data_IF_953489784957
#
_entry.id   IF_953489784957
#
_cell.length_a   1.000
_cell.length_b   1.000
_cell.length_c   1.000
_cell.angle_alpha   90.00
_cell.angle_beta   90.00
_cell.angle_gamma   90.00
#
_symmetry.space_group_name_H-M   'P 1'
#
loop_
_entity.id
_entity.type
_entity.pdbx_description
1 polymer ?
#
# COMPACT_ATOMS: atom_id res chain seq x y z
N UNK A 1 3.49 26.14 -25.40
CA UNK A 1 4.32 25.58 -24.74
C UNK A 1 4.64 26.22 -23.44
N UNK A 2 4.03 25.49 -22.05
CA UNK A 2 4.09 26.00 -20.69
C UNK A 2 4.34 24.60 -20.14
N UNK A 3 5.03 25.00 -18.48
CA UNK A 3 5.31 24.32 -17.82
C UNK A 3 4.60 23.10 -17.07
N UNK A 4 4.25 21.97 -17.19
CA UNK A 4 3.54 21.05 -16.71
C UNK A 4 3.81 21.11 -14.69
N UNK A 5 3.57 21.77 -14.62
CA UNK A 5 3.14 21.16 -12.64
C UNK A 5 3.58 19.42 -12.66
N UNK A 6 4.47 18.81 -12.24
CA UNK A 6 4.49 17.50 -12.26
C UNK A 6 4.99 16.60 -10.83
N UNK A 7 4.51 17.42 -9.88
CA UNK A 7 4.51 16.71 -8.83
C UNK A 7 3.85 16.45 -7.48
N UNK A 8 2.44 16.56 -8.24
CA UNK A 8 1.63 15.66 -7.20
C UNK A 8 1.30 14.12 -7.07
N UNK A 9 1.93 13.53 -7.92
CA UNK A 9 2.14 11.74 -7.32
C UNK A 9 3.95 11.24 -7.45
N UNK A 10 3.80 11.78 -5.78
CA UNK A 10 5.42 10.73 -5.86
C UNK A 10 5.21 9.40 -5.14
N UNK A 11 4.89 8.34 -6.18
CA UNK A 11 5.00 6.92 -5.21
C UNK A 11 6.15 6.91 -5.11
N UNK A 12 6.39 6.63 -3.68
CA UNK A 12 8.27 5.89 -3.31
C UNK A 12 8.26 4.86 -4.64
N UNK A 13 9.41 5.03 -5.38
CA UNK A 13 10.14 4.46 -6.38
C UNK A 13 10.96 2.97 -5.69
N UNK A 14 9.89 1.92 -5.44
CA UNK A 14 10.85 0.67 -5.23
C UNK A 14 11.86 0.07 -6.22
N UNK A 15 12.41 0.99 -7.06
CA UNK A 15 13.00 -0.10 -8.51
C UNK A 15 14.38 0.69 -8.09
N UNK A 16 15.34 0.77 -7.18
CA UNK A 16 16.71 0.42 -7.33
C UNK A 16 17.24 -0.59 -6.54
N UNK A 17 17.60 -1.52 -7.14
CA UNK A 17 18.54 -2.80 -6.06
C UNK A 17 19.93 -2.05 -5.77
N UNK A 18 19.96 -2.14 -4.37
CA UNK A 18 21.07 -1.69 -3.01
C UNK A 18 22.28 -2.41 -4.25
N UNK A 19 22.68 -1.54 -4.92
CA UNK A 19 24.52 -1.12 -5.03
C UNK A 19 25.48 -1.00 -3.98
N UNK A 20 25.23 -2.31 -3.48
CA UNK A 20 26.87 -3.05 -2.66
C UNK A 20 25.89 -4.15 -1.62
N UNK A 21 26.77 -5.44 -2.63
CA UNK A 21 26.78 -6.79 -1.43
C UNK A 21 27.77 -6.55 -0.69
N UNK A 22 27.30 -5.67 0.52
CA UNK A 22 28.51 -5.80 1.79
C UNK A 22 27.94 -7.18 1.98
N UNK A 23 28.59 -8.11 1.86
CA UNK A 23 28.63 -9.46 2.82
C UNK A 23 28.78 -9.42 4.25
N UNK A 24 27.44 -9.29 4.55
CA UNK A 24 27.87 -9.78 6.32
C UNK A 24 27.82 -11.25 6.35
N UNK A 25 29.51 -11.06 6.77
CA UNK A 25 29.59 -12.43 6.84
C UNK A 25 29.26 -12.29 8.88
N UNK A 26 28.22 -13.43 9.42
CA UNK A 26 28.11 -13.82 10.80
C UNK A 26 29.00 -14.32 11.54
N UNK A 27 30.43 -13.71 11.33
CA UNK A 27 31.57 -13.68 12.19
C UNK A 27 31.93 -12.42 12.63
N UNK A 28 32.12 -12.35 14.04
CA UNK A 28 32.59 -11.35 14.63
C UNK A 28 32.00 -10.17 15.11
N UNK A 29 30.75 -10.35 16.13
CA UNK A 29 30.88 -9.01 16.99
C UNK A 29 30.36 -10.02 18.43
N UNK A 30 31.33 -10.70 19.29
CA UNK A 30 30.99 -10.48 20.58
C UNK A 30 32.26 -9.49 21.55
N UNK A 31 31.89 -8.24 21.07
CA UNK A 31 32.47 -7.05 21.73
C UNK A 31 32.30 -7.74 23.42
N UNK A 32 33.49 -7.47 24.19
CA UNK A 32 33.61 -7.78 25.27
C UNK A 32 32.37 -6.35 26.19
N UNK A 33 31.35 -6.86 26.40
CA UNK A 33 30.58 -6.14 27.44
C UNK A 33 31.24 -6.14 28.76
N UNK A 34 32.42 -5.45 28.72
CA UNK A 34 32.38 -4.74 30.35
C UNK A 34 31.29 -5.29 30.95
N UNK A 35 30.82 -6.19 31.68
CA UNK A 35 29.64 -6.57 32.80
C UNK A 35 30.36 -5.40 34.13
N UNK A 36 30.25 -4.27 34.07
CA UNK A 36 29.71 -3.84 35.36
C UNK A 36 29.16 -4.23 36.54
N UNK A 37 29.56 -4.99 36.97
CA UNK A 37 28.75 -6.14 38.66
C UNK A 37 28.85 -5.11 39.63
N UNK A 38 27.64 -4.94 40.35
CA UNK A 38 27.27 -3.90 41.08
C UNK A 38 28.05 -4.68 42.14
N UNK A 39 29.16 -3.67 42.66
CA UNK A 39 30.13 -4.91 44.29
C UNK A 39 28.91 -4.52 45.33
N UNK A 40 28.04 -5.69 45.74
CA UNK A 40 27.51 -6.36 46.76
C UNK A 40 28.43 -6.07 47.77
N UNK A 41 28.79 -5.22 48.97
CA UNK A 41 29.76 -5.41 50.28
C UNK A 41 29.02 -6.73 51.00
N UNK A 42 29.65 -7.45 50.36
CA UNK A 42 29.74 -8.51 51.91
C UNK A 42 30.78 -8.45 52.39
N UNK A 43 31.26 -7.51 53.51
CA UNK A 43 32.03 -7.10 54.92
C UNK A 43 32.26 -8.38 55.39
N UNK A 44 33.35 -9.43 55.46
CA UNK A 44 34.02 -10.08 56.12
C UNK A 44 35.46 -10.00 56.84
N UNK A 45 35.72 -10.03 57.43
CA UNK A 45 37.06 -8.86 58.15
C UNK A 45 38.60 -10.09 57.84
N UNK A 46 39.01 -9.48 57.16
CA UNK A 46 40.80 -9.46 57.47
C UNK A 46 41.23 -11.06 57.97
N UNK A 47 42.95 -11.23 57.41
CA UNK A 47 43.49 -10.22 57.46
C UNK A 47 45.02 -9.97 56.20
N UNK A 48 45.04 -9.27 55.80
CA UNK A 48 45.99 -8.57 54.91
C UNK A 48 47.28 -9.74 55.77
N UNK A 49 47.96 -9.67 54.31
CA UNK A 49 49.46 -9.45 53.95
C UNK A 49 50.09 -9.35 52.83
N UNK A 50 50.33 -7.93 52.45
CA UNK A 50 51.51 -7.78 52.14
C UNK A 50 51.75 -7.83 50.23
N UNK A 51 51.72 -6.75 49.47
CA UNK A 51 52.58 -6.52 48.15
C UNK A 51 54.23 -7.90 47.60
N UNK A 52 53.71 -8.75 47.64
CA UNK A 52 55.12 -9.10 47.32
C UNK A 52 55.76 -8.92 46.28
N UNK A 53 56.94 -8.32 46.27
CA UNK A 53 58.05 -8.03 45.28
C UNK A 53 57.97 -9.24 44.05
N UNK A 54 58.06 -9.32 43.25
CA UNK A 54 58.71 -10.14 41.88
C UNK A 54 60.36 -10.62 42.17
N UNK A 55 60.70 -11.20 43.71
CA UNK A 55 61.60 -11.70 43.85
C UNK A 55 61.84 -12.93 42.80
N UNK A 56 62.92 -12.92 42.01
CA UNK A 56 63.32 -14.15 40.51
C UNK A 56 64.41 -14.78 42.02
N UNK A 57 63.38 -15.95 42.59
CA UNK A 57 64.15 -17.13 43.49
C UNK A 57 64.62 -17.82 42.13
N UNK A 58 65.91 -17.88 42.08
CA UNK A 58 66.59 -18.81 41.64
C UNK A 58 66.45 -20.29 41.86
N UNK A 59 65.46 -21.05 41.54
CA UNK A 59 64.94 -22.64 41.64
C UNK A 59 66.34 -23.03 42.41
N UNK A 60 66.44 -23.15 43.70
CA UNK A 60 67.61 -23.83 44.54
C UNK A 60 67.28 -25.30 44.19
N UNK A 61 67.83 -26.26 43.28
CA UNK A 61 67.50 -27.41 43.32
C UNK A 61 67.87 -27.62 44.60
N UNK A 62 66.85 -27.84 45.68
CA UNK A 62 66.98 -28.29 47.01
C UNK A 62 66.43 -30.16 46.22
N UNK A 63 67.43 -30.72 47.08
CA UNK A 63 67.23 -32.17 47.28
C UNK A 63 66.19 -32.33 47.66
N UNK A 64 65.09 -32.40 46.96
CA UNK A 64 63.53 -33.04 47.54
C UNK A 64 63.81 -34.41 47.84
N UNK A 65 63.69 -34.60 48.88
CA UNK A 65 63.61 -36.54 49.08
C UNK A 65 62.76 -36.92 48.25
N UNK A 66 63.45 -37.86 47.72
CA UNK A 66 62.56 -39.09 46.71
C UNK A 66 60.97 -39.14 46.92
N UNK A 67 60.55 -39.13 48.44
CA UNK A 67 59.51 -39.23 48.84
C UNK A 67 58.42 -38.04 48.84
N UNK A 68 59.34 -36.87 49.34
CA UNK A 68 58.48 -36.16 48.95
C UNK A 68 58.28 -35.36 47.23
N UNK A 69 58.69 -36.10 46.37
CA UNK A 69 58.82 -35.84 44.94
C UNK A 69 57.85 -36.59 44.91
N UNK A 70 57.68 -37.98 44.83
CA UNK A 70 56.44 -39.04 44.62
C UNK A 70 55.32 -38.65 45.38
N UNK A 71 55.22 -38.13 46.78
CA UNK A 71 53.72 -37.53 47.09
C UNK A 71 53.59 -36.47 46.44
N UNK A 72 54.26 -35.40 46.23
CA UNK A 72 53.89 -33.96 45.08
C UNK A 72 53.51 -34.39 44.20
N UNK A 73 53.87 -35.27 43.06
CA UNK A 73 53.19 -35.82 42.07
C UNK A 73 52.87 -36.38 42.24
N UNK A 74 51.87 -37.40 43.10
CA UNK A 74 50.60 -38.30 43.47
C UNK A 74 50.06 -37.36 43.80
N UNK A 75 49.54 -36.31 44.73
CA UNK A 75 49.06 -35.48 44.78
C UNK A 75 48.55 -34.14 43.43
N UNK A 76 49.77 -33.91 43.00
CA UNK A 76 49.22 -32.99 41.51
C UNK A 76 48.17 -34.18 40.49
N UNK A 77 48.43 -35.34 40.90
CA UNK A 77 47.94 -36.18 39.42
C UNK A 77 46.42 -36.50 40.44
N UNK A 78 46.36 -36.81 41.22
CA UNK A 78 45.27 -36.82 42.02
C UNK A 78 44.47 -35.56 42.13
N UNK A 79 45.19 -34.45 42.24
CA UNK A 79 43.94 -33.30 41.57
C UNK A 79 44.12 -33.01 40.28
N UNK A 80 44.78 -33.40 39.10
CA UNK A 80 44.42 -33.61 38.24
C UNK A 80 43.17 -34.46 37.76
N UNK A 81 43.11 -35.40 37.61
CA UNK A 81 42.17 -36.57 38.33
C UNK A 81 40.81 -36.32 38.67
N UNK A 82 41.28 -35.46 39.89
CA UNK A 82 39.81 -34.78 40.21
C UNK A 82 38.99 -33.90 39.02
N UNK A 83 40.01 -33.07 38.86
CA UNK A 83 39.66 -31.82 37.79
C UNK A 83 39.27 -32.48 37.10
N UNK A 84 39.85 -33.66 35.86
CA UNK A 84 39.25 -33.91 34.82
C UNK A 84 38.16 -34.81 34.94
N UNK A 85 37.86 -35.85 35.93
CA UNK A 85 36.65 -36.09 36.31
C UNK A 85 35.50 -35.12 36.61
N UNK A 86 35.13 -34.16 37.00
CA UNK A 86 34.65 -32.85 37.46
C UNK A 86 34.52 -32.63 35.75
N UNK A 87 34.83 -31.97 35.26
CA UNK A 87 35.13 -31.68 34.22
C UNK A 87 34.13 -32.06 33.16
N UNK A 88 34.84 -33.87 33.79
CA UNK A 88 33.84 -34.75 31.76
C UNK A 88 32.47 -34.66 32.60
N UNK A 89 32.14 -34.55 34.22
CA UNK A 89 30.42 -34.82 34.39
C UNK A 89 29.85 -33.46 34.22
N UNK A 90 30.40 -32.34 34.35
CA UNK A 90 29.91 -31.36 33.89
C UNK A 90 29.63 -30.92 32.34
N UNK A 91 30.65 -31.68 31.43
CA UNK A 91 30.22 -31.94 30.11
C UNK A 91 28.79 -32.95 29.64
N UNK A 92 29.08 -33.95 30.20
CA UNK A 92 27.91 -34.71 30.68
C UNK A 92 26.56 -34.55 30.21
N UNK A 93 26.82 -33.87 31.79
CA UNK A 93 25.09 -33.31 32.34
C UNK A 93 24.95 -31.98 31.38
N UNK A 94 25.79 -31.14 30.64
CA UNK A 94 25.55 -30.23 30.16
C UNK A 94 25.24 -30.23 28.57
N UNK A 95 25.45 -31.76 28.35
CA UNK A 95 25.16 -32.24 26.79
C UNK A 95 23.43 -33.40 27.14
N UNK A 96 23.44 -33.66 28.36
CA UNK A 96 22.09 -34.14 28.98
C UNK A 96 20.99 -33.05 28.72
N UNK A 97 21.34 -32.55 29.19
CA UNK A 97 20.04 -31.02 29.80
C UNK A 97 20.09 -30.64 28.30
N UNK A 98 21.19 -30.04 27.25
CA UNK A 98 20.90 -29.79 26.56
C UNK A 98 19.88 -30.71 25.31
N UNK A 99 20.24 -32.00 25.27
CA UNK A 99 19.27 -32.84 24.89
C UNK A 99 18.15 -32.86 25.02
N UNK A 100 17.57 -32.74 26.62
CA UNK A 100 16.43 -32.81 27.26
C UNK A 100 15.31 -31.30 26.51
N UNK A 101 16.46 -30.46 26.89
CA UNK A 101 15.81 -28.75 25.72
C UNK A 101 15.55 -29.39 24.69
N UNK A 102 16.30 -29.60 23.83
CA UNK A 102 15.77 -30.18 22.45
C UNK A 102 14.60 -31.07 22.29
N UNK A 103 14.54 -32.07 23.08
CA UNK A 103 13.39 -32.66 22.33
C UNK A 103 12.33 -32.19 23.25
N UNK A 104 12.32 -31.56 24.00
CA UNK A 104 11.02 -30.65 24.64
C UNK A 104 10.49 -29.79 23.87
N UNK A 105 11.36 -29.15 23.20
CA UNK A 105 11.27 -28.45 22.15
C UNK A 105 10.75 -28.72 20.85
N UNK A 106 11.11 -29.95 20.71
CA UNK A 106 10.31 -30.03 19.21
C UNK A 106 8.71 -30.48 19.41
N UNK A 107 8.11 -30.07 18.67
CA UNK A 107 6.60 -30.22 18.67
C UNK A 107 6.28 -30.59 17.65
N UNK A 108 5.27 -31.44 17.41
CA UNK A 108 4.58 -31.89 16.01
C UNK A 108 4.21 -30.62 14.94
N UNK A 109 4.61 -30.45 14.36
CA UNK A 109 3.94 -29.82 13.56
C UNK A 109 3.21 -30.02 12.25
N UNK A 110 1.79 -29.65 12.93
CA UNK A 110 0.51 -30.23 12.40
C UNK A 110 0.18 -29.83 11.02
N UNK A 111 0.52 -31.13 10.17
CA UNK A 111 0.21 -30.68 8.65
C UNK A 111 -1.04 -30.26 8.63
N UNK A 112 -1.17 -29.29 7.52
CA UNK A 112 -2.24 -28.81 6.88
C UNK A 112 -3.27 -30.17 6.16
N UNK A 113 -4.24 -29.83 6.76
CA UNK A 113 -5.69 -30.99 6.49
C UNK A 113 -5.67 -30.93 4.99
N UNK A 114 -5.42 -30.16 3.96
CA UNK A 114 -5.37 -30.25 2.88
C UNK A 114 -4.23 -31.07 1.81
N UNK A 115 -3.23 -31.77 2.58
CA UNK A 115 -3.23 -32.46 2.13
C UNK A 115 -2.73 -33.98 2.17
N UNK A 116 -3.79 -34.82 1.96
CA UNK A 116 -4.38 -36.08 2.05
C UNK A 116 -3.28 -37.25 1.87
N UNK A 117 -1.87 -36.84 2.24
CA UNK A 117 -0.48 -37.91 1.69
C UNK A 117 -0.78 -38.60 3.11
N UNK A 118 -1.33 -39.22 3.38
CA UNK A 118 -1.99 -40.57 5.29
C UNK A 118 -0.53 -41.15 5.69
N UNK A 119 0.35 -41.05 4.74
CA UNK A 119 2.04 -41.89 4.45
C UNK A 119 3.22 -41.31 5.11
N UNK A 120 3.70 -39.84 5.66
CA UNK A 120 4.42 -38.91 6.66
C UNK A 120 4.54 -39.31 8.06
N UNK A 121 5.33 -39.68 8.65
CA UNK A 121 5.33 -39.04 10.31
C UNK A 121 5.61 -37.57 10.07
N UNK A 122 4.81 -37.13 11.13
CA UNK A 122 4.80 -36.02 11.34
C UNK A 122 5.92 -35.12 11.91
N UNK A 123 6.19 -33.69 10.48
CA UNK A 123 7.73 -33.78 11.40
C UNK A 123 8.02 -32.96 12.29
N UNK A 124 8.63 -33.36 12.76
CA UNK A 124 9.00 -32.75 14.36
C UNK A 124 9.94 -31.45 13.88
N UNK A 125 9.04 -30.16 14.13
CA UNK A 125 9.22 -29.01 14.39
C UNK A 125 10.13 -28.22 15.20
N UNK A 126 10.92 -27.46 15.65
CA UNK A 126 11.87 -27.00 16.69
C UNK A 126 10.30 -25.30 17.03
N UNK A 127 10.50 -25.10 17.98
CA UNK A 127 9.31 -23.83 18.47
C UNK A 127 9.55 -22.28 16.79
N UNK A 128 10.99 -22.41 16.18
CA UNK A 128 11.54 -21.03 16.41
C UNK A 128 11.78 -21.67 14.76
N UNK A 129 11.61 -22.75 14.52
CA UNK A 129 11.06 -23.55 13.04
C UNK A 129 9.64 -23.50 12.39
N UNK A 130 9.04 -23.57 13.59
CA UNK A 130 7.68 -23.68 13.42
C UNK A 130 7.47 -22.12 12.42
N UNK A 131 7.89 -21.07 13.38
CA UNK A 131 7.54 -19.78 13.10
C UNK A 131 8.04 -19.26 11.97
N UNK A 132 9.51 -19.45 11.13
CA UNK A 132 9.87 -19.63 10.31
C UNK A 132 9.39 -19.80 9.52
N UNK A 133 8.51 -21.01 9.38
CA UNK A 133 7.91 -21.44 8.37
C UNK A 133 6.00 -20.81 8.02
N UNK A 134 5.61 -20.23 9.02
CA UNK A 134 4.83 -19.51 9.05
C UNK A 134 4.66 -18.15 8.29
N UNK A 135 5.85 -17.70 9.06
CA UNK A 135 6.11 -16.58 8.26
C UNK A 135 6.63 -16.49 6.55
N UNK A 136 7.48 -17.36 6.33
CA UNK A 136 7.46 -18.03 4.72
C UNK A 136 6.28 -18.32 4.25
N UNK A 137 5.30 -18.72 4.91
CA UNK A 137 4.09 -18.80 4.15
C UNK A 137 3.47 -17.82 3.90
N UNK A 138 3.63 -16.63 5.02
CA UNK A 138 2.91 -14.92 4.82
C UNK A 138 3.54 -14.40 4.08
N UNK A 139 4.62 -14.31 3.90
CA UNK A 139 5.75 -13.99 2.70
C UNK A 139 6.17 -14.32 1.51
N UNK A 140 5.36 -15.61 1.41
CA UNK A 140 5.45 -15.27 -0.02
C UNK A 140 4.58 -14.24 -1.02
N UNK A 141 5.06 -14.39 -1.68
CA UNK A 141 4.38 -13.12 -3.00
C UNK A 141 2.98 -13.74 -3.67
N UNK A 142 2.26 -13.15 -3.05
CA UNK A 142 0.90 -13.42 -4.03
C UNK A 142 0.74 -13.69 -5.37
N UNK A 143 1.87 -12.85 -5.71
CA UNK A 143 2.03 -12.83 -7.52
C UNK A 143 1.98 -14.26 -8.14
N UNK A 144 3.00 -15.62 -7.33
CA UNK A 144 2.34 -16.76 -8.13
C UNK A 144 1.53 -17.99 -7.79
N UNK A 145 0.45 -17.63 -7.24
CA UNK A 145 -0.89 -18.11 -6.78
C UNK A 145 -1.48 -18.30 -7.89
N UNK A 146 -1.48 -19.86 -8.26
CA UNK A 146 -2.70 -19.91 -9.58
C UNK A 146 -3.77 -20.28 -8.96
N UNK A 147 -4.77 -19.82 -9.99
CA UNK A 147 -6.22 -20.41 -9.78
C UNK A 147 -6.71 -20.49 -11.28
N UNK A 148 -7.57 -21.32 -10.82
CA UNK A 148 -8.49 -21.76 -11.69
C UNK A 148 -9.33 -21.14 -12.52
N UNK A 149 -9.70 -20.52 -13.97
CA UNK A 149 -10.82 -19.77 -14.28
C UNK A 149 -11.21 -20.49 -15.05
N UNK A 150 -12.82 -20.88 -15.00
CA UNK A 150 -13.35 -21.44 -16.83
C UNK A 150 -13.57 -19.82 -17.24
N UNK A 151 -13.13 -20.22 -18.75
CA UNK A 151 -13.37 -19.16 -19.94
C UNK A 151 -13.76 -19.96 -21.03
N UNK A 152 -15.13 -19.25 -21.11
CA UNK A 152 -15.37 -19.93 -23.10
C UNK A 152 -14.51 -19.51 -23.50
N UNK A 153 -13.86 -20.90 -24.66
CA UNK A 153 -13.38 -20.57 -25.89
C UNK A 153 -13.97 -20.04 -27.11
N UNK A 154 -13.52 -19.96 -28.00
CA UNK A 154 -14.12 -19.21 -29.21
C UNK A 154 -15.04 -20.47 -29.78
N UNK A 155 -15.25 -21.51 -29.00
CA UNK A 155 -16.01 -22.45 -29.97
C UNK A 155 -17.61 -22.94 -28.91
N UNK A 156 -17.07 -22.10 -27.73
CA UNK A 156 -18.38 -21.95 -26.87
C UNK A 156 -18.18 -22.54 -25.75
N UNK A 157 -17.02 -23.59 -26.02
CA UNK A 157 -16.84 -24.81 -24.60
C UNK A 157 -15.98 -24.03 -23.18
N UNK A 158 -16.44 -24.42 -21.97
CA UNK A 158 -15.88 -23.92 -21.01
C UNK A 158 -14.01 -24.92 -21.08
N UNK A 159 -12.73 -23.93 -20.82
CA UNK A 159 -12.46 -24.40 -20.45
C UNK A 159 -11.30 -23.97 -19.40
N UNK A 160 -11.06 -24.53 -18.38
CA UNK A 160 -10.42 -24.23 -16.83
C UNK A 160 -8.81 -23.95 -17.73
N UNK A 161 -8.78 -22.32 -17.63
CA UNK A 161 -7.66 -21.68 -17.68
C UNK A 161 -6.81 -21.69 -16.12
N UNK A 162 -5.15 -22.06 -15.83
CA UNK A 162 -4.69 -21.81 -15.05
C UNK A 162 -4.14 -20.23 -14.91
N UNK A 163 -4.47 -19.26 -14.08
CA UNK A 163 -3.81 -18.04 -14.40
C UNK A 163 -3.17 -17.68 -13.15
N UNK A 164 -2.28 -16.51 -13.62
CA UNK A 164 -1.46 -16.60 -12.40
C UNK A 164 -2.39 -15.02 -11.87
N UNK A 165 -2.25 -14.97 -10.34
CA UNK A 165 -2.88 -13.29 -9.66
C UNK A 165 -1.83 -12.55 -10.46
N UNK A 166 -0.48 -12.57 -10.68
CA UNK A 166 0.31 -11.42 -11.51
C UNK A 166 -0.37 -11.29 -13.04
N UNK A 167 -0.31 -12.22 -13.89
CA UNK A 167 -1.06 -12.07 -15.05
C UNK A 167 -2.40 -11.23 -15.41
N UNK A 168 -3.03 -11.34 -14.33
CA UNK A 168 -4.52 -10.83 -13.98
C UNK A 168 -4.13 -9.47 -13.87
N UNK A 169 -3.16 -8.98 -12.44
CA UNK A 169 -2.95 -7.43 -12.58
C UNK A 169 -2.93 -6.68 -14.26
N UNK A 170 -1.99 -7.46 -14.53
CA UNK A 170 -1.35 -7.05 -14.98
C UNK A 170 -2.34 -6.67 -16.57
N UNK A 171 -2.86 -7.85 -17.24
CA UNK A 171 -4.40 -7.71 -18.03
C UNK A 171 -5.27 -6.52 -17.27
N UNK A 172 -5.60 -6.22 -16.46
CA UNK A 172 -5.94 -5.57 -15.96
C UNK A 172 -5.75 -3.75 -16.06
N UNK A 173 -4.33 -3.94 -15.62
CA UNK A 173 -3.45 -2.72 -16.21
C UNK A 173 -3.92 -2.17 -17.54
N UNK A 174 -3.48 -3.37 -18.55
CA UNK A 174 -3.66 -2.88 -19.95
C UNK A 174 -5.35 -2.09 -20.09
N UNK A 175 -5.97 -2.90 -19.92
CA UNK A 175 -7.53 -2.67 -19.82
C UNK A 175 -7.62 -1.59 -19.47
N UNK A 176 -7.40 -1.24 -17.87
CA UNK A 176 -7.56 0.44 -18.01
C UNK A 176 -7.10 0.96 -18.85
N UNK A 177 -5.53 0.95 -19.30
CA UNK A 177 -5.13 1.76 -20.13
C UNK A 177 -5.64 2.09 -21.23
N UNK A 178 -6.36 1.22 -21.78
CA UNK A 178 -6.83 1.16 -23.03
C UNK A 178 -8.39 1.86 -23.08
N UNK A 179 -8.93 1.75 -21.70
CA UNK A 179 -10.38 2.44 -21.71
C UNK A 179 -9.73 3.93 -21.31
N UNK A 180 -8.71 3.92 -20.70
CA UNK A 180 -8.38 5.68 -20.71
C UNK A 180 -7.67 6.19 -21.89
N UNK A 181 -7.63 5.14 -22.87
CA UNK A 181 -7.47 5.87 -24.24
C UNK A 181 -8.59 6.25 -25.17
N UNK A 182 -9.59 5.13 -24.72
CA UNK A 182 -10.84 5.55 -25.49
C UNK A 182 -11.36 6.65 -25.09
N UNK A 183 -12.00 6.94 -23.50
CA UNK A 183 -12.07 8.53 -22.71
C UNK A 183 -11.30 9.41 -23.22
N UNK A 184 -10.08 9.46 -23.38
CA UNK A 184 -9.42 10.96 -23.50
C UNK A 184 -10.07 11.20 -25.15
N UNK A 185 -10.15 9.99 -26.36
CA UNK A 185 -10.79 9.88 -27.34
C UNK A 185 -11.54 10.76 -27.92
N UNK A 186 -13.08 9.86 -26.67
CA UNK A 186 -14.44 10.51 -26.89
C UNK A 186 -14.42 12.34 -26.29
N UNK A 187 -13.06 12.65 -24.83
CA UNK A 187 -13.16 13.48 -24.89
C UNK A 187 -12.89 14.68 -25.98
N UNK A 188 -11.90 14.49 -26.76
CA UNK A 188 -11.68 15.55 -27.59
C UNK A 188 -12.63 15.48 -29.18
N UNK A 189 -13.43 14.54 -29.57
CA UNK A 189 -14.51 14.05 -30.17
C UNK A 189 -15.95 15.25 -29.21
N UNK A 190 -15.95 15.33 -27.92
CA UNK A 190 -16.85 16.04 -27.32
C UNK A 190 -16.41 17.72 -27.54
N UNK A 191 -15.24 18.37 -27.10
CA UNK A 191 -14.43 19.68 -27.14
C UNK A 191 -14.81 20.02 -28.64
N UNK A 192 -14.55 18.85 -29.76
CA UNK A 192 -14.80 19.38 -30.82
C UNK A 192 -16.17 19.42 -31.34
N UNK A 193 -17.19 18.68 -31.08
CA UNK A 193 -18.74 19.27 -31.21
C UNK A 193 -18.94 20.17 -30.37
N UNK A 194 -18.19 20.43 -29.56
CA UNK A 194 -18.79 21.72 -28.39
C UNK A 194 -18.34 22.80 -29.12
N UNK A 195 -16.89 22.81 -29.76
CA UNK A 195 -16.23 24.10 -30.50
C UNK A 195 -17.10 24.19 -31.74
N UNK A 196 -17.19 23.53 -32.75
CA UNK A 196 -18.30 23.64 -33.48
C UNK A 196 -19.84 24.68 -33.25
N UNK A 197 -20.19 23.81 -32.27
CA UNK A 197 -22.26 24.23 -31.44
C UNK A 197 -20.98 26.18 -31.61
N UNK A 198 -20.45 26.09 -30.63
CA UNK A 198 -19.96 27.47 -30.30
C UNK A 198 -19.45 28.00 -31.52
N UNK A 199 -18.90 28.00 -32.49
CA UNK A 199 -18.37 29.02 -33.33
C UNK A 199 -19.91 28.72 -34.32
N UNK A 200 -20.65 27.97 -34.40
CA UNK A 200 -22.19 28.52 -35.29
C UNK A 200 -22.47 29.25 -35.07
N UNK A 201 -22.95 29.35 -33.51
CA UNK A 201 -23.50 30.29 -32.29
C UNK A 201 -22.95 31.36 -32.57
N UNK A 202 -21.85 31.84 -32.62
CA UNK A 202 -20.95 33.07 -32.66
C UNK A 202 -21.38 33.83 -33.41
N UNK A 203 -21.28 32.88 -35.02
CA UNK A 203 -21.45 32.41 -35.96
C UNK A 203 -23.06 33.66 -36.76
N UNK A 204 -23.88 32.89 -35.80
CA UNK A 204 -25.63 32.83 -35.85
C UNK A 204 -26.03 34.02 -35.01
N UNK A 205 -25.74 34.42 -33.84
CA UNK A 205 -25.73 35.37 -32.97
C UNK A 205 -25.26 36.06 -32.38
N UNK A 206 -23.74 36.51 -32.88
CA UNK A 206 -23.00 37.00 -32.20
C UNK A 206 -22.02 36.59 -31.05
N UNK A 207 -20.80 37.65 -30.97
CA UNK A 207 -20.13 36.97 -29.78
C UNK A 207 -20.48 37.59 -28.56
N UNK A 208 -20.97 38.68 -28.24
CA UNK A 208 -22.22 39.37 -27.14
C UNK A 208 -23.08 38.42 -26.61
N UNK A 209 -23.82 38.06 -27.42
CA UNK A 209 -25.23 37.10 -27.06
C UNK A 209 -24.67 35.92 -26.56
N UNK A 210 -23.84 35.21 -27.30
CA UNK A 210 -22.96 33.64 -26.79
C UNK A 210 -22.36 34.05 -25.39
N UNK A 211 -21.18 35.13 -25.48
CA UNK A 211 -20.71 35.30 -23.85
C UNK A 211 -21.63 35.63 -22.97
N UNK A 212 -23.16 36.31 -23.10
CA UNK A 212 -24.25 36.32 -22.02
C UNK A 212 -24.70 34.87 -21.68
N UNK A 213 -24.63 34.24 -22.68
CA UNK A 213 -25.10 32.27 -22.48
C UNK A 213 -24.37 31.88 -21.71
N UNK A 214 -22.95 31.84 -21.80
CA UNK A 214 -22.24 31.50 -21.12
C UNK A 214 -21.79 32.03 -20.07
N UNK A 215 -21.76 32.78 -19.61
CA UNK A 215 -21.60 33.70 -18.30
C UNK A 215 -22.91 33.32 -17.82
N UNK A 216 -22.44 32.41 -17.09
CA UNK A 216 -23.38 31.76 -15.54
C UNK A 216 -22.98 32.72 -14.76
N UNK A 217 -22.92 34.65 -14.53
CA UNK A 217 -23.27 35.06 -13.96
C UNK A 217 -24.90 34.76 -13.48
N UNK A 218 -25.30 34.25 -12.51
CA UNK A 218 -26.67 34.47 -12.23
C UNK A 218 -27.10 35.87 -12.24
N UNK A 219 -28.08 35.99 -12.15
CA UNK A 219 -28.75 37.61 -12.22
C UNK A 219 -28.77 37.53 -10.85
N UNK A 220 -28.06 38.62 -10.55
CA UNK A 220 -28.19 38.77 -8.85
C UNK A 220 -29.48 38.96 -8.59
N UNK A 221 -30.02 37.88 -8.00
CA UNK A 221 -31.40 36.99 -6.93
C UNK A 221 -31.38 38.01 -5.76
N UNK A 222 -31.52 39.04 -6.25
CA UNK A 222 -32.05 39.74 -4.38
C UNK A 222 -32.94 39.00 -3.69
N UNK A 223 -33.57 37.85 -4.27
CA UNK A 223 -34.47 36.97 -3.28
C UNK A 223 -33.36 36.09 -2.55
N UNK A 224 -33.08 35.91 -1.53
CA UNK A 224 -32.81 34.66 -1.18
C UNK A 224 -33.19 33.74 -0.81
N UNK A 225 -33.58 32.07 -1.41
CA UNK A 225 -34.15 31.23 -1.29
C UNK A 225 -33.01 30.82 0.03
N UNK A 226 -33.54 29.71 0.82
CA UNK A 226 -32.96 29.54 1.79
C UNK A 226 -31.91 28.18 1.70
N UNK A 227 -30.55 28.81 1.86
CA UNK A 227 -29.79 27.30 1.45
C UNK A 227 -29.70 26.89 2.45
N UNK A 228 -29.93 25.16 1.97
CA UNK A 228 -30.30 23.69 2.92
C UNK A 228 -28.83 23.21 3.73
N UNK A 229 -28.07 24.48 4.05
CA UNK A 229 -27.33 24.27 5.12
C UNK A 229 -27.17 25.27 6.11
N UNK A 230 -28.46 24.94 7.42
CA UNK A 230 -28.40 25.63 8.26
C UNK A 230 -26.46 25.59 8.93
N UNK A 231 -26.05 26.76 9.15
CA UNK A 231 -24.81 26.75 9.88
C UNK A 231 -25.22 26.69 11.45
N UNK A 232 -24.95 25.50 11.99
CA UNK A 232 -24.62 24.86 13.43
C UNK A 232 -24.40 25.74 14.49
N UNK A 233 -23.32 26.75 13.99
CA UNK A 233 -22.49 27.53 15.21
C UNK A 233 -23.11 29.03 15.07
N UNK A 234 -24.47 29.09 16.34
CA UNK A 234 -24.59 29.69 17.27
C UNK A 234 -23.60 30.68 18.15
N UNK A 235 -22.62 31.33 17.77
CA UNK A 235 -21.04 32.15 18.61
C UNK A 235 -21.39 33.37 18.88
N UNK A 236 -22.28 33.52 19.61
CA UNK A 236 -22.76 34.92 20.41
C UNK A 236 -21.48 35.78 20.33
N UNK A 237 -20.97 36.01 19.67
CA UNK A 237 -20.41 37.78 20.58
C UNK A 237 -20.02 38.91 19.07
N UNK A 238 -19.99 39.91 19.41
CA UNK A 238 -19.34 41.27 18.92
C UNK A 238 -19.38 41.47 17.96
N UNK A 239 -20.27 43.31 17.88
CA UNK A 239 -20.05 44.55 16.95
C UNK A 239 -19.09 44.55 16.72
N UNK A 240 -18.29 44.25 15.74
CA UNK A 240 -17.10 44.83 14.81
C UNK A 240 -17.75 44.78 13.32
N UNK A 241 -17.70 46.35 12.81
CA UNK A 241 -18.22 46.32 11.37
C UNK A 241 -16.36 45.83 10.52
N UNK A 242 -16.25 44.88 10.63
CA UNK A 242 -15.62 44.17 9.68
C UNK A 242 -16.10 44.92 8.29
N UNK A 243 -15.32 45.49 7.05
CA UNK A 243 -15.78 45.92 5.76
C UNK A 243 -15.60 44.42 5.56
N UNK A 244 -16.20 43.82 5.05
CA UNK A 244 -16.09 42.41 3.97
C UNK A 244 -15.92 43.29 3.01
N UNK A 245 -14.38 42.65 2.53
CA UNK A 245 -13.65 42.55 1.31
C UNK A 245 -14.29 42.09 0.54
N UNK A 246 -15.52 42.75 -0.12
CA UNK A 246 -16.33 42.55 -1.46
C UNK A 246 -15.07 42.00 -2.47
N UNK A 247 -14.81 40.49 -2.25
CA UNK A 247 -13.40 39.87 -3.83
C UNK A 247 -14.85 40.49 -4.71
N UNK A 248 -14.36 41.74 -4.98
CA UNK A 248 -14.41 41.95 -6.47
C UNK A 248 -13.50 40.74 -7.68
N UNK A 249 -13.88 39.98 -8.36
CA UNK A 249 -13.29 39.19 -9.12
C UNK A 249 -12.63 39.95 -10.06
N UNK A 250 -11.95 41.24 -9.89
CA UNK A 250 -11.48 41.85 -11.23
C UNK A 250 -11.19 41.21 -12.17
N UNK A 251 -11.74 41.13 -13.08
CA UNK A 251 -12.35 40.41 -14.30
C UNK A 251 -11.86 39.51 -15.11
N UNK A 252 -11.37 38.45 -14.78
CA UNK A 252 -10.14 37.68 -15.71
C UNK A 252 -10.09 38.13 -17.19
N UNK A 253 -9.12 38.32 -17.55
CA UNK A 253 -9.19 38.28 -19.02
C UNK A 253 -9.69 37.04 -19.70
N UNK A 254 -10.93 37.41 -20.36
CA UNK A 254 -12.25 36.25 -20.89
C UNK A 254 -11.24 34.58 -21.26
N UNK A 255 -10.00 35.39 -22.28
CA UNK A 255 -9.19 34.42 -22.57
C UNK A 255 -8.69 32.96 -21.96
N UNK A 256 -8.80 33.59 -20.49
CA UNK A 256 -8.65 32.43 -19.61
C UNK A 256 -9.69 31.56 -18.92
N UNK A 257 -10.98 32.36 -19.16
CA UNK A 257 -12.27 32.02 -18.69
C UNK A 257 -12.79 30.46 -19.74
N UNK A 258 -12.49 30.93 -21.17
CA UNK A 258 -12.93 29.29 -22.03
C UNK A 258 -11.53 28.37 -21.66
N UNK A 259 -12.18 27.52 -21.62
CA UNK A 259 -11.11 26.33 -21.98
C UNK A 259 -10.20 26.14 -23.40
N UNK A 260 -9.05 25.81 -23.52
CA UNK A 260 -8.44 26.56 -24.88
C UNK A 260 -8.87 26.16 -25.97
N UNK A 261 -9.85 24.72 -26.35
CA UNK A 261 -10.18 24.30 -27.13
C UNK A 261 -11.07 25.54 -27.61
N UNK A 262 -11.92 26.02 -26.70
CA UNK A 262 -12.89 26.94 -27.50
C UNK A 262 -12.56 28.56 -28.29
N UNK A 263 -10.79 28.83 -27.76
CA UNK A 263 -10.57 29.43 -28.40
C UNK A 263 -9.51 29.43 -29.34
N UNK A 264 -9.37 28.00 -29.56
CA UNK A 264 -8.52 27.55 -30.80
C UNK A 264 -9.05 27.49 -31.81
N UNK A 265 -9.17 28.91 -32.79
CA UNK A 265 -9.61 29.20 -34.07
C UNK A 265 -9.60 27.73 -35.04
N UNK A 266 -10.52 27.29 -34.94
CA UNK A 266 -11.08 25.81 -35.99
C UNK A 266 -10.66 26.66 -37.15
N UNK A 267 -9.65 25.43 -37.91
CA UNK A 267 -8.67 25.64 -39.32
C UNK A 267 -9.71 25.12 -40.34
N UNK A 268 -10.64 25.45 -40.00
CA UNK A 268 -12.11 25.36 -41.31
C UNK A 268 -12.54 26.42 -41.65
N UNK A 269 -11.43 27.78 -42.20
CA UNK A 269 -11.92 28.62 -42.77
C UNK A 269 -12.89 28.62 -43.44
N UNK A 270 -13.93 27.60 -43.53
CA UNK A 270 -14.81 27.73 -44.90
C UNK A 270 -15.86 28.82 -44.18
N UNK A 271 -15.72 30.10 -44.73
CA UNK A 271 -16.93 31.00 -44.62
C UNK A 271 -18.15 30.27 -44.84
N UNK A 272 -18.85 30.46 -43.32
CA UNK A 272 -20.24 29.27 -43.47
C UNK A 272 -21.18 30.52 -43.99
N UNK A 273 -21.90 29.94 -45.55
CA UNK A 273 -22.75 31.31 -45.86
C UNK A 273 -24.02 31.57 -45.22
N UNK A 274 -24.45 32.79 -45.11
CA UNK A 274 -24.90 33.65 -44.12
C UNK A 274 -26.18 32.48 -44.21
N UNK A 275 -27.01 32.56 -42.92
CA UNK A 275 -28.24 31.47 -42.85
C UNK A 275 -29.61 31.93 -43.50
N UNK A 276 -29.88 31.41 -44.45
CA UNK A 276 -31.37 31.05 -44.84
C UNK A 276 -32.05 31.63 -43.78
N UNK A 277 -32.90 31.84 -44.14
CA UNK A 277 -33.77 32.61 -42.86
C UNK A 277 -34.73 31.45 -42.96
N UNK A 278 -34.36 30.26 -42.01
CA UNK A 278 -34.93 29.35 -41.60
C UNK A 278 -36.45 29.84 -41.26
N UNK A 279 -37.35 28.55 -42.26
CA UNK A 279 -38.92 29.06 -42.27
C UNK A 279 -39.58 28.21 -40.75
N UNK A 280 -40.04 29.19 -39.97
CA UNK A 280 -40.36 29.35 -38.35
C UNK A 280 -41.02 28.02 -38.21
N UNK A 281 -41.82 27.58 -38.96
CA UNK A 281 -42.32 26.02 -39.12
C UNK A 281 -41.40 24.77 -38.84
N UNK A 282 -40.25 24.98 -39.10
CA UNK A 282 -39.41 24.03 -39.27
C UNK A 282 -38.40 24.24 -37.68
N UNK A 283 -38.54 25.64 -37.15
CA UNK A 283 -37.93 25.55 -35.65
C UNK A 283 -38.82 25.01 -34.80
N UNK A 284 -40.12 25.28 -34.64
CA UNK A 284 -41.33 24.59 -33.76
C UNK A 284 -41.08 23.06 -33.95
N UNK A 285 -40.98 22.46 -35.35
CA UNK A 285 -41.04 21.05 -35.61
C UNK A 285 -39.48 20.40 -34.52
N UNK A 286 -38.59 21.23 -34.84
CA UNK A 286 -37.58 20.86 -34.14
C UNK A 286 -37.17 20.83 -32.41
N UNK A 287 -37.79 22.11 -31.89
CA UNK A 287 -38.02 22.34 -30.64
C UNK A 287 -39.00 21.41 -30.31
N UNK A 288 -40.19 20.86 -30.89
CA UNK A 288 -40.67 19.78 -30.33
C UNK A 288 -40.13 18.37 -30.83
N UNK A 289 -39.57 17.94 -31.56
CA UNK A 289 -38.83 16.68 -31.62
C UNK A 289 -37.74 16.73 -30.43
N UNK A 290 -36.73 17.97 -30.63
CA UNK A 290 -35.97 17.80 -28.94
C UNK A 290 -36.66 17.47 -27.78
N UNK A 291 -38.01 18.33 -27.62
CA UNK A 291 -38.49 17.85 -26.51
C UNK A 291 -39.04 16.39 -26.35
N UNK A 292 -39.68 15.80 -27.26
CA UNK A 292 -39.71 14.49 -27.11
C UNK A 292 -38.51 13.30 -27.38
N UNK A 293 -37.78 13.96 -27.79
CA UNK A 293 -36.28 13.07 -27.45
C UNK A 293 -35.96 13.17 -26.10
N UNK A 294 -35.92 14.52 -25.27
CA UNK A 294 -35.42 15.08 -24.32
C UNK A 294 -36.26 14.18 -22.94
N UNK A 295 -37.62 13.74 -23.09
CA UNK A 295 -38.54 13.10 -22.54
C UNK A 295 -38.22 11.73 -22.77
N UNK A 296 -38.07 11.20 -24.07
CA UNK A 296 -36.97 9.67 -23.65
C UNK A 296 -35.89 9.11 -23.27
N UNK A 297 -35.54 9.80 -23.06
CA UNK A 297 -34.26 9.86 -22.39
C UNK A 297 -33.89 10.01 -20.93
N UNK A 298 -34.86 11.00 -20.38
CA UNK A 298 -35.17 11.21 -19.15
C UNK A 298 -36.01 10.05 -18.65
N UNK A 299 -36.77 9.10 -19.21
CA UNK A 299 -37.23 7.94 -19.18
C UNK A 299 -36.57 7.06 -19.46
N UNK A 300 -35.69 6.66 -20.28
CA UNK A 300 -34.79 5.63 -20.14
C UNK A 300 -33.40 5.54 -18.87
N UNK A 301 -32.76 7.10 -18.32
CA UNK A 301 -32.15 6.93 -17.22
C UNK A 301 -32.68 6.92 -16.15
N UNK A 302 -34.10 6.96 -16.08
CA UNK A 302 -35.37 6.84 -14.77
C UNK A 302 -34.98 5.22 -14.76
N UNK A 303 -35.47 4.66 -16.13
CA UNK A 303 -35.27 2.76 -16.36
C UNK A 303 -33.91 2.45 -15.33
N UNK A 304 -32.81 2.88 -15.94
CA UNK A 304 -31.46 2.40 -15.87
C UNK A 304 -31.54 2.33 -14.07
N UNK A 305 -31.58 3.86 -13.50
CA UNK A 305 -31.50 4.08 -11.93
C UNK A 305 -32.73 2.59 -11.70
N UNK A 306 -34.06 2.67 -12.05
CA UNK A 306 -34.60 1.70 -11.06
C UNK A 306 -34.31 0.19 -10.82
N UNK A 307 -33.18 -0.10 -12.52
CA UNK A 307 -32.75 -1.91 -12.76
C UNK A 307 -31.50 -1.38 -11.82
N UNK A 308 -30.39 -0.51 -12.06
CA UNK A 308 -29.54 -0.52 -10.72
C UNK A 308 -29.79 -0.56 -9.66
N UNK A 309 -30.46 0.20 -8.86
CA UNK A 309 -31.33 0.22 -7.49
C UNK A 309 -31.24 -1.37 -7.43
N UNK A 310 -32.26 -1.98 -8.16
CA UNK A 310 -32.70 -3.11 -7.87
C UNK A 310 -31.66 -4.58 -8.22
N UNK A 311 -31.04 -4.10 -8.75
CA UNK A 311 -29.42 -5.24 -8.71
C UNK A 311 -28.27 -4.90 -7.56
N UNK A 312 -28.66 -3.84 -6.89
CA UNK A 312 -27.91 -3.58 -6.05
C UNK A 312 -28.44 -3.96 -4.41
N UNK A 313 -30.11 -3.66 -4.46
CA UNK A 313 -30.66 -4.82 -3.58
C UNK A 313 -30.44 -6.25 -3.47
N UNK A 314 -30.43 -6.60 -4.86
CA UNK A 314 -30.47 -7.99 -5.13
C UNK A 314 -28.69 -8.54 -4.68
N UNK A 315 -27.61 -7.63 -5.02
CA UNK A 315 -26.53 -7.86 -4.49
C UNK A 315 -26.16 -7.91 -3.18
N UNK A 316 -26.58 -7.16 -2.21
CA UNK A 316 -26.83 -6.76 -0.69
C UNK A 316 -27.12 -8.11 0.10
N UNK A 317 -28.06 -8.27 -0.38
CA UNK A 317 -28.95 -9.75 0.03
C UNK A 317 -28.01 -10.90 -0.25
N UNK A 318 -27.13 -10.95 -1.31
CA UNK A 318 -26.34 -12.29 -1.39
C UNK A 318 -25.03 -12.24 -0.82
N UNK A 319 -24.60 -10.40 -0.30
CA UNK A 319 -23.29 -10.63 0.47
C UNK A 319 -24.05 -10.95 1.60
N UNK A 320 -25.00 -10.87 2.05
CA UNK A 320 -25.81 -10.90 3.48
C UNK A 320 -25.94 -12.59 3.91
N UNK A 321 -26.26 -12.84 2.49
CA UNK A 321 -26.25 -14.13 2.98
C UNK A 321 -25.04 -15.36 2.94
N UNK A 322 -24.26 -14.89 2.72
CA UNK A 322 -22.96 -15.57 2.61
C UNK A 322 -21.90 -15.29 3.79
N UNK A 323 -22.17 -14.07 4.26
CA UNK A 323 -21.90 -13.69 5.68
C UNK A 323 -22.22 -14.57 6.92
N UNK A 324 -23.51 -14.70 6.87
CA UNK A 324 -24.44 -15.41 7.82
C UNK A 324 -24.47 -16.98 7.75
N UNK A 325 -23.50 -17.47 6.45
CA UNK A 325 -23.10 -18.61 6.16
C UNK A 325 -21.98 -19.74 6.79
N UNK A 326 -20.98 -18.52 7.13
CA UNK A 326 -19.59 -18.78 7.41
C UNK A 326 -19.80 -18.74 9.27
#
# INVERSE_FOLDING_TARGET
MQPRNRDAFKTPNLSKPPSKVVAVSTTTVFKKQKLDRPQLQCTSRSPQRSTVRKTRRKTHVEEVHPLALAFRETSEEYRRHLFANAATKIDEDLEMLLNKLYERNLQDASSNPANNDSHGSPLMLTIPAQYQRLVQKLCNPLSGHRYSLQRANSLGEMEDVQITVHDRFQSFEENVQAETKVIKNLQRQWEGVVAEIFSLGVACLGEDTIATVLSTAEPDADDAEPTLFVPEHKSSANKGKAKMKRVSFAGPDMANLFPVFLLQTSEQQKLIPATRNLPIEEFRQLEQAIADMGKQHIADLQRLEREHQAWWKKKQIQLQHTFMQD
#
